data_IF_508471612391
#
_entry.id   IF_508471612391
#
_cell.length_a   1.000
_cell.length_b   1.000
_cell.length_c   1.000
_cell.angle_alpha   90.00
_cell.angle_beta   90.00
_cell.angle_gamma   90.00
#
_symmetry.space_group_name_H-M   'P 1'
#
loop_
_entity.id
_entity.type
_entity.pdbx_description
1 polymer ?
#
# COMPACT_ATOMS: atom_id res chain seq x y z
N UNK A 1 -3.74 -11.55 -13.11
CA UNK A 1 -3.48 -11.97 -11.69
C UNK A 1 -3.51 -10.25 -10.93
N UNK A 2 -2.64 -9.72 -11.17
CA UNK A 2 -2.22 -8.23 -10.98
C UNK A 2 -3.36 -7.58 -10.54
N UNK A 3 -3.98 -7.34 -11.91
CA UNK A 3 -4.89 -6.25 -12.06
C UNK A 3 -6.29 -6.71 -10.99
N UNK A 4 -6.29 -8.16 -10.58
CA UNK A 4 -7.40 -8.43 -9.66
C UNK A 4 -7.42 -8.12 -8.50
N UNK A 5 -6.17 -8.06 -7.95
CA UNK A 5 -5.39 -7.97 -6.79
C UNK A 5 -5.51 -6.39 -6.44
N UNK A 6 -5.28 -5.79 -7.31
CA UNK A 6 -5.37 -3.79 -7.42
C UNK A 6 -6.98 -3.58 -7.45
N UNK A 7 -7.56 -4.58 -8.14
CA UNK A 7 -9.37 -4.43 -7.49
C UNK A 7 -9.71 -4.44 -6.44
N UNK A 8 -9.17 -5.26 -5.54
CA UNK A 8 -9.04 -5.30 -4.11
C UNK A 8 -8.69 -4.68 -3.60
N UNK A 9 -7.68 -3.96 -3.66
CA UNK A 9 -7.02 -2.83 -2.99
C UNK A 9 -8.15 -1.48 -2.88
N UNK A 10 -8.48 -1.38 -4.51
CA UNK A 10 -9.33 -0.06 -4.95
C UNK A 10 -10.83 -0.30 -3.75
N UNK A 11 -11.46 -1.46 -3.55
CA UNK A 11 -12.39 -1.82 -3.03
C UNK A 11 -11.77 -1.41 -1.52
N UNK A 12 -10.86 -1.43 -0.50
CA UNK A 12 -10.07 -0.81 0.74
C UNK A 12 -10.57 0.33 0.03
N UNK A 13 -9.64 1.21 -0.71
CA UNK A 13 -9.67 2.55 -1.39
C UNK A 13 -11.15 3.09 -1.04
N UNK A 14 -12.18 2.80 -1.46
CA UNK A 14 -13.47 3.27 -1.78
C UNK A 14 -14.03 3.26 -0.34
N UNK A 15 -13.91 2.21 0.22
CA UNK A 15 -14.24 1.62 1.81
C UNK A 15 -13.67 3.39 2.64
N UNK A 16 -12.75 3.37 2.67
CA UNK A 16 -11.95 4.74 3.28
C UNK A 16 -12.41 6.48 2.86
N UNK A 17 -12.64 6.00 1.35
CA UNK A 17 -13.59 7.36 1.12
C UNK A 17 -14.71 7.07 1.29
N UNK A 18 -15.92 6.67 1.80
CA UNK A 18 -17.09 6.65 2.34
C UNK A 18 -16.81 7.01 3.35
N UNK A 19 -15.63 6.79 4.51
CA UNK A 19 -15.50 7.28 5.65
C UNK A 19 -14.63 8.64 5.95
N UNK A 20 -14.85 9.19 4.69
CA UNK A 20 -13.85 10.32 5.05
C UNK A 20 -12.26 10.55 5.18
N UNK A 21 -11.91 9.19 4.67
CA UNK A 21 -10.69 9.25 4.88
C UNK A 21 -10.17 9.11 3.38
N UNK A 22 -8.53 9.47 3.49
CA UNK A 22 -7.90 9.35 2.20
C UNK A 22 -8.29 7.94 1.36
N UNK A 23 -8.47 8.27 0.09
CA UNK A 23 -8.64 6.68 -0.35
C UNK A 23 -7.73 5.92 -0.78
N UNK A 24 -7.25 5.42 0.32
CA UNK A 24 -5.96 4.47 -0.72
C UNK A 24 -6.09 2.64 0.17
N UNK A 25 -5.66 1.66 -0.58
CA UNK A 25 -6.31 0.96 0.17
C UNK A 25 -4.67 -0.23 -0.21
N UNK A 26 -4.54 -0.98 0.16
CA UNK A 26 -3.47 -2.16 0.19
C UNK A 26 -4.06 -3.58 0.64
N UNK A 27 -3.63 -4.59 -0.10
CA UNK A 27 -3.42 -6.29 0.26
C UNK A 27 -2.20 -7.19 -0.36
N UNK A 28 -2.15 -7.74 1.01
CA UNK A 28 -0.94 -8.25 1.06
C UNK A 28 -1.58 -10.27 0.89
N UNK A 29 -0.79 -10.26 -0.27
CA UNK A 29 -0.61 -11.85 -1.25
C UNK A 29 0.38 -12.48 -0.75
N UNK A 30 -0.05 -14.03 -0.51
CA UNK A 30 0.66 -15.35 -0.34
C UNK A 30 0.03 -16.41 -1.08
N UNK A 31 0.92 -16.90 -2.30
CA UNK A 31 0.19 -18.35 -3.24
C UNK A 31 -1.26 -17.85 -3.73
N UNK A 32 -1.43 -16.68 -4.13
CA UNK A 32 -2.59 -15.86 -4.83
C UNK A 32 -3.62 -15.91 -4.08
N UNK A 33 -3.41 -15.81 -2.61
CA UNK A 33 -4.56 -15.48 -1.63
C UNK A 33 -4.21 -14.46 -0.70
N UNK A 34 -4.88 -13.68 -0.65
CA UNK A 34 -5.13 -12.23 0.26
C UNK A 34 -5.02 -12.61 1.60
N UNK A 35 -4.05 -12.53 2.47
CA UNK A 35 -3.73 -12.90 3.72
C UNK A 35 -3.74 -11.24 4.63
N UNK A 36 -4.09 -10.54 3.87
CA UNK A 36 -3.94 -9.32 4.77
C UNK A 36 -4.64 -7.89 3.79
N UNK A 37 -5.41 -7.55 4.54
CA UNK A 37 -5.84 -5.98 3.31
C UNK A 37 -6.09 -4.53 4.71
N UNK A 38 -5.90 -3.60 3.67
CA UNK A 38 -5.97 -2.12 4.73
C UNK A 38 -6.59 -1.29 3.95
N UNK A 39 -6.77 -0.32 4.79
CA UNK A 39 -7.61 1.14 4.09
C UNK A 39 -6.93 2.00 5.26
N UNK A 40 -6.83 3.38 4.42
CA UNK A 40 -6.28 4.46 5.16
C UNK A 40 -7.12 4.85 6.58
N UNK A 41 -6.86 4.76 8.03
CA UNK A 41 -7.93 4.80 8.91
C UNK A 41 -7.24 6.23 10.02
N UNK A 42 -6.40 6.91 9.76
CA UNK A 42 -5.84 7.73 10.23
C UNK A 42 -6.48 8.82 11.62
N UNK A 43 -7.74 8.72 10.54
CA UNK A 43 -8.56 9.86 11.34
C UNK A 43 -9.69 8.97 12.54
N UNK A 44 -9.89 7.98 12.05
CA UNK A 44 -10.60 7.06 13.02
C UNK A 44 -10.11 6.25 14.06
N UNK A 45 -8.46 6.22 14.12
CA UNK A 45 -7.60 5.44 14.92
C UNK A 45 -6.85 6.28 15.42
N UNK A 46 -7.03 7.79 15.27
CA UNK A 46 -6.06 8.91 15.46
C UNK A 46 -4.29 8.71 15.68
N UNK A 47 -4.01 8.01 14.59
CA UNK A 47 -2.72 7.15 14.57
C UNK A 47 -2.02 7.61 13.07
N UNK A 48 -1.24 8.58 13.55
CA UNK A 48 -0.11 8.35 12.00
C UNK A 48 0.40 6.93 11.57
N UNK A 49 0.19 6.17 11.93
CA UNK A 49 0.57 4.80 11.89
C UNK A 49 -0.79 3.96 10.77
N UNK A 50 -1.64 4.77 11.27
CA UNK A 50 -2.92 3.36 10.34
C UNK A 50 -2.59 4.32 8.75
N UNK A 51 -1.97 4.00 8.07
CA UNK A 51 -2.03 3.81 6.90
C UNK A 51 -2.18 2.39 6.43
N UNK A 52 -2.83 2.11 4.92
CA UNK A 52 -3.35 1.25 4.53
C UNK A 52 -2.48 0.18 4.15
N UNK A 53 -1.13 0.60 3.82
CA UNK A 53 -0.15 -0.60 3.76
C UNK A 53 0.49 -1.11 5.11
N UNK A 54 0.48 -0.01 6.33
CA UNK A 54 0.58 -1.00 7.82
C UNK A 54 -0.79 -1.35 8.08
N UNK A 55 -1.67 -1.57 7.66
CA UNK A 55 -2.78 -1.74 8.54
C UNK A 55 -2.93 -3.90 7.93
N UNK A 56 -2.50 -3.92 6.54
CA UNK A 56 -2.78 -5.06 5.76
C UNK A 56 -1.18 -5.70 6.26
N UNK A 57 -0.26 -5.17 6.30
CA UNK A 57 1.04 -5.61 6.65
C UNK A 57 0.63 -6.21 8.28
N UNK A 58 0.21 -5.65 9.31
CA UNK A 58 0.08 -5.98 10.33
C UNK A 58 -1.34 -7.23 10.14
N UNK A 59 -2.46 -7.52 9.42
CA UNK A 59 -3.21 -7.84 9.07
C UNK A 59 -2.70 -9.48 8.86
N UNK A 60 -1.68 -9.22 7.56
CA UNK A 60 -1.11 -10.11 7.22
C UNK A 60 -0.01 -11.29 8.40
N UNK A 61 0.85 -10.01 8.61
CA UNK A 61 1.89 -10.66 10.19
C UNK A 61 1.04 -11.45 11.31
N UNK A 62 -0.29 -11.03 11.56
CA UNK A 62 -1.39 -12.17 12.16
C UNK A 62 -1.36 -13.37 12.27
N UNK A 63 -1.95 -13.15 10.99
CA UNK A 63 -2.79 -14.37 10.31
C UNK A 63 -1.63 -15.32 10.06
N UNK A 64 0.01 -14.90 9.78
CA UNK A 64 0.96 -16.08 9.45
C UNK A 64 2.04 -15.96 10.50
N UNK A 65 1.50 -15.34 11.93
CA UNK A 65 2.33 -15.80 13.19
C UNK A 65 3.44 -15.18 13.04
N UNK A 66 3.80 -14.06 12.13
CA UNK A 66 5.36 -14.36 12.04
C UNK A 66 5.33 -12.55 11.24
N UNK A 67 6.42 -11.85 11.64
CA UNK A 67 6.09 -10.40 11.32
C UNK A 67 7.06 -10.15 10.10
N UNK A 68 7.94 -11.51 9.79
CA UNK A 68 8.10 -11.66 8.17
C UNK A 68 7.57 -12.37 7.22
N UNK A 69 7.12 -11.55 6.75
CA UNK A 69 5.90 -11.96 5.17
C UNK A 69 6.94 -12.48 4.05
N UNK A 70 7.75 -13.58 4.60
CA UNK A 70 8.34 -14.27 3.37
C UNK A 70 7.56 -14.77 2.12
N UNK A 71 7.98 -14.47 0.50
CA UNK A 71 7.33 -15.23 0.07
C UNK A 71 5.72 -14.25 -0.17
N UNK A 72 5.53 -13.11 0.23
CA UNK A 72 4.61 -12.00 -0.03
C UNK A 72 4.57 -11.21 -1.04
N UNK A 73 3.38 -10.73 -1.60
CA UNK A 73 3.25 -9.90 -2.19
C UNK A 73 2.78 -8.28 -1.74
N UNK A 74 2.91 -7.66 -2.08
CA UNK A 74 1.53 -6.28 -1.76
C UNK A 74 1.27 -5.28 -2.97
N UNK A 75 0.12 -5.05 -2.97
CA UNK A 75 -0.85 -4.13 -3.92
C UNK A 75 -0.99 -2.97 -2.88
N UNK A 76 -0.70 -1.95 -3.43
CA UNK A 76 -0.87 -0.34 -2.90
C UNK A 76 -1.72 0.23 -4.00
N UNK A 77 -2.79 0.74 -3.66
CA UNK A 77 -3.42 2.05 -4.94
C UNK A 77 -2.40 3.30 -5.05
N UNK A 78 -1.90 3.61 -4.11
CA UNK A 78 -0.89 4.65 -4.40
C UNK A 78 0.91 4.42 -3.72
N UNK A 79 1.70 5.10 -4.67
CA UNK A 79 2.95 4.76 -4.09
C UNK A 79 3.58 5.41 -2.61
N UNK A 80 3.91 4.16 -1.62
CA UNK A 80 4.13 4.48 -0.34
C UNK A 80 4.99 5.56 0.08
N UNK A 81 5.02 6.16 0.92
CA UNK A 81 5.42 7.16 1.66
C UNK A 81 6.60 6.44 2.18
N UNK A 82 8.04 7.06 2.85
CA UNK A 82 8.47 7.05 3.74
C UNK A 82 8.57 5.46 4.83
N UNK A 83 7.94 5.83 5.54
CA UNK A 83 6.93 4.74 6.54
C UNK A 83 6.66 3.88 6.03
N UNK A 84 5.85 3.76 4.82
CA UNK A 84 5.23 2.51 4.79
C UNK A 84 6.66 1.42 3.57
N UNK A 85 6.93 2.28 3.11
CA UNK A 85 8.01 2.13 2.52
C UNK A 85 9.29 1.18 3.15
N UNK A 86 9.45 2.08 4.29
CA UNK A 86 10.72 1.19 5.38
C UNK A 86 9.63 -0.40 5.80
N UNK A 87 8.52 -0.04 6.30
CA UNK A 87 7.58 -1.28 6.66
C UNK A 87 7.87 -2.47 5.80
N UNK A 88 7.65 -2.10 4.72
CA UNK A 88 7.33 -3.42 3.87
C UNK A 88 8.82 -4.15 3.28
N UNK A 89 9.76 -3.24 3.87
CA UNK A 89 11.29 -3.98 3.68
C UNK A 89 11.25 -4.60 4.57
N UNK A 90 11.03 -3.96 5.97
CA UNK A 90 11.33 -4.59 6.73
C UNK A 90 10.59 -6.00 7.27
N UNK A 91 9.92 -5.78 6.57
CA UNK A 91 8.75 -7.49 6.66
C UNK A 91 9.38 -8.21 5.74
N UNK A 92 9.87 -8.17 5.21
CA UNK A 92 10.79 -8.91 3.71
C UNK A 92 9.53 -9.04 3.00
N UNK A 93 8.92 -8.35 2.17
CA UNK A 93 7.89 -8.75 1.30
C UNK A 93 8.70 -8.59 -0.05
N UNK A 94 8.70 -9.22 -0.82
CA UNK A 94 9.44 -9.77 -2.02
C UNK A 94 8.88 -9.46 -3.25
N UNK A 95 7.37 -8.21 -3.82
CA UNK A 95 7.41 -7.92 -4.67
C UNK A 95 6.09 -6.76 -4.15
N UNK A 96 6.46 -5.22 -4.54
CA UNK A 96 5.71 -4.24 -3.85
C UNK A 96 4.60 -3.88 -5.73
N UNK A 97 3.69 -3.82 -5.48
CA UNK A 97 2.95 -3.45 -6.88
C UNK A 97 1.85 -2.19 -6.61
N UNK A 98 2.35 -0.96 -7.37
CA UNK A 98 1.64 0.49 -6.81
C UNK A 98 0.69 0.51 -8.16
N UNK A 99 -0.46 1.28 -7.98
CA UNK A 99 -0.86 1.73 -9.00
C UNK A 99 -0.74 3.21 -9.27
N UNK A 100 -1.10 4.31 -8.78
CA UNK A 100 -0.56 5.54 -9.06
C UNK A 100 0.43 6.11 -8.47
N UNK A 101 1.21 6.52 -8.87
CA UNK A 101 2.44 7.69 -8.18
C UNK A 101 1.99 8.78 -7.77
N UNK A 102 2.53 8.88 -6.35
CA UNK A 102 2.08 10.34 -5.59
C UNK A 102 3.11 11.02 -5.46
N UNK A 103 3.30 12.17 -5.85
CA UNK A 103 4.27 12.92 -6.22
C UNK A 103 5.00 13.92 -5.38
N UNK A 104 4.42 14.04 -4.46
CA UNK A 104 4.24 14.48 -2.85
C UNK A 104 5.33 14.21 -2.06
N UNK A 105 4.62 12.77 -1.94
CA UNK A 105 5.41 12.05 -0.28
C UNK A 105 5.79 10.69 -0.94
N UNK A 106 5.52 10.10 -2.34
CA UNK A 106 5.89 9.07 -2.66
C UNK A 106 7.64 8.66 -2.68
N UNK A 107 7.82 7.41 -1.90
CA UNK A 107 9.19 7.17 -1.86
C UNK A 107 10.04 6.50 -2.98
N UNK A 108 9.08 5.71 -3.42
CA UNK A 108 9.60 4.85 -4.68
C UNK A 108 10.36 5.41 -5.78
N UNK A 109 9.53 6.36 -6.49
CA UNK A 109 10.13 6.95 -7.55
C UNK A 109 9.91 8.37 -7.63
N UNK A 110 8.83 8.70 -6.61
CA UNK A 110 8.78 10.43 -7.13
C UNK A 110 9.65 11.43 -6.29
N UNK A 111 10.39 10.97 -5.17
CA UNK A 111 10.71 11.89 -4.32
C UNK A 111 12.40 11.26 -4.53
N UNK A 112 12.35 10.22 -4.24
CA UNK A 112 13.93 9.22 -4.34
C UNK A 112 13.28 7.55 -4.77
N UNK A 113 14.73 6.71 -4.31
CA UNK A 113 14.82 5.72 -4.52
C UNK A 113 14.85 4.93 -3.72
N UNK A 114 13.83 5.00 -2.18
CA UNK A 114 13.93 4.34 -0.83
C UNK A 114 14.49 3.38 -0.92
N UNK A 115 13.56 2.39 -2.06
CA UNK A 115 14.34 0.65 -2.29
C UNK A 115 15.25 0.53 -2.59
N UNK A 116 16.00 1.15 -3.18
CA UNK A 116 17.84 0.96 -3.61
C UNK A 116 18.62 1.18 -2.74
N UNK A 117 17.91 2.01 -1.49
CA UNK A 117 19.09 2.35 -0.71
C UNK A 117 20.05 0.97 0.38
N UNK A 118 21.36 1.12 -0.20
CA UNK A 118 22.51 -0.14 0.67
C UNK A 118 21.96 -0.37 2.02
N UNK A 119 21.52 0.32 2.83
CA UNK A 119 20.97 0.23 4.15
C UNK A 119 20.25 -1.21 4.56
N UNK A 120 19.34 -1.03 3.45
CA UNK A 120 18.75 -2.11 3.50
C UNK A 120 19.17 -3.84 3.73
N UNK A 121 18.33 -4.38 4.58
CA UNK A 121 19.17 -5.94 4.63
C UNK A 121 18.20 -7.07 4.07
N UNK A 122 17.14 -6.20 2.66
CA UNK A 122 16.39 -6.92 2.24
C UNK A 122 16.12 -6.22 1.37
N UNK A 123 15.28 -6.54 -0.01
CA UNK A 123 15.77 -6.21 -1.78
C UNK A 123 13.90 -6.28 -1.67
N UNK A 124 13.22 -6.06 -1.48
CA UNK A 124 12.14 -5.08 -2.50
C UNK A 124 12.00 -4.74 -3.97
N UNK A 125 11.55 -5.54 -4.66
CA UNK A 125 11.23 -5.46 -5.82
C UNK A 125 9.82 -4.64 -6.08
N UNK A 126 9.62 -3.58 -7.29
CA UNK A 126 8.57 -2.95 -7.59
C UNK A 126 7.68 -2.89 -8.79
N UNK A 127 7.03 -2.79 -9.39
CA UNK A 127 5.99 -2.46 -10.45
C UNK A 127 4.99 -1.34 -10.54
N UNK A 128 5.26 -0.13 -11.33
CA UNK A 128 4.43 1.10 -10.84
C UNK A 128 3.27 0.90 -12.09
N UNK A 129 1.85 0.99 -12.18
CA UNK A 129 1.21 1.56 -13.22
C UNK A 129 0.13 0.36 -13.31
N UNK A 130 -0.35 0.01 -12.28
CA UNK A 130 -1.21 -0.95 -12.47
C UNK A 130 -2.90 -0.56 -12.34
N UNK A 131 -3.98 -0.62 -12.88
CA UNK A 131 -4.87 0.38 -12.90
C UNK A 131 -4.54 1.73 -12.58
N UNK A 132 -3.53 2.37 -13.23
CA UNK A 132 -3.38 3.71 -12.55
C UNK A 132 -3.85 4.75 -12.20
N UNK A 133 -5.23 4.47 -13.88
CA UNK A 133 -6.07 5.46 -14.24
C UNK A 133 -6.78 5.67 -13.07
N UNK A 134 -7.50 4.39 -12.76
CA UNK A 134 -8.60 3.96 -11.74
C UNK A 134 -7.94 4.57 -10.41
N UNK A 135 -6.91 4.00 -9.65
CA UNK A 135 -6.38 4.85 -8.37
C UNK A 135 -5.80 6.04 -8.44
N UNK A 136 -5.57 6.87 -9.44
CA UNK A 136 -5.17 8.26 -9.40
C UNK A 136 -6.71 8.65 -9.58
N UNK A 137 -7.64 8.05 -10.11
CA UNK A 137 -8.87 9.04 -10.29
C UNK A 137 -10.01 9.38 -8.69
N UNK A 138 -9.61 8.01 -7.85
CA UNK A 138 -10.21 7.63 -6.49
C UNK A 138 -9.41 9.02 -5.53
N UNK A 139 -8.43 9.31 -5.45
CA UNK A 139 -7.34 10.08 -5.33
C UNK A 139 -8.10 11.90 -5.66
N UNK A 140 -8.08 12.16 -6.49
CA UNK A 140 -8.70 12.80 -7.80
C UNK A 140 -9.71 13.35 -6.73
N UNK A 141 -10.77 12.34 -6.76
CA UNK A 141 -11.99 12.58 -6.66
C UNK A 141 -12.14 12.95 -4.90
N UNK A 142 -11.67 12.49 -4.32
CA UNK A 142 -11.56 12.92 -3.00
C UNK A 142 -11.43 14.20 -2.24
N UNK A 143 -9.94 14.50 -2.53
CA UNK A 143 -9.46 15.90 -2.85
C UNK A 143 -10.51 17.24 -3.74
N UNK A 144 -10.77 16.50 -4.65
CA UNK A 144 -11.71 17.72 -5.07
C UNK A 144 -13.27 17.89 -4.56
N UNK A 145 -13.81 16.73 -3.84
CA UNK A 145 -15.01 17.00 -3.33
C UNK A 145 -14.71 18.07 -1.85
N UNK A 146 -13.68 18.01 -1.68
CA UNK A 146 -13.06 18.52 -0.41
C UNK A 146 -12.66 20.10 -0.29
N UNK A 147 -13.03 20.49 -1.54
CA UNK A 147 -12.76 22.09 -2.00
C UNK A 147 -14.13 23.01 -2.11
#
# INVERSE_FOLDING_TARGET
MKELFMKEALIRAKIAFERDEVPIGAVVVKNNEIIGFGQNRTIEKNSVFAHAEIEAINMASKKEQNYRLIGCDIYSTIEPCHLCAKAIVASRIDNLYIGAREPKEGSIVSQDNFLDKLFHNHKTHYEIGILESECKEIIQSFFKAKR
#
